data_IF_017125029908
#
_entry.id   IF_017125029908
#
_cell.length_a   1.000
_cell.length_b   1.000
_cell.length_c   1.000
_cell.angle_alpha   90.00
_cell.angle_beta   90.00
_cell.angle_gamma   90.00
#
_symmetry.space_group_name_H-M   'P 1'
#
loop_
_entity.id
_entity.type
_entity.pdbx_description
1 polymer ?
#
# COMPACT_ATOMS: atom_id res chain seq x y z
N UNK A 1 -2.69 -13.89 -12.39
CA UNK A 1 -1.11 -13.72 -11.76
C UNK A 1 -0.87 -14.64 -11.17
N UNK A 2 -0.87 -15.93 -10.65
CA UNK A 2 -0.14 -16.91 -9.81
C UNK A 2 1.21 -16.21 -10.08
N UNK A 3 1.84 -16.22 -9.07
CA UNK A 3 3.13 -16.22 -8.38
C UNK A 3 3.61 -17.45 -7.90
N UNK A 4 4.44 -18.76 -8.99
CA UNK A 4 4.51 -20.17 -8.26
C UNK A 4 5.67 -19.71 -6.99
N UNK A 5 6.03 -20.74 -6.89
CA UNK A 5 6.99 -21.21 -6.02
C UNK A 5 8.38 -20.57 -5.67
N UNK A 6 8.93 -19.90 -7.03
CA UNK A 6 10.11 -19.66 -7.24
C UNK A 6 10.25 -18.02 -6.57
N UNK A 7 9.75 -17.83 -5.79
CA UNK A 7 9.42 -16.01 -5.32
C UNK A 7 9.97 -15.68 -4.33
N UNK A 8 10.82 -16.42 -3.72
CA UNK A 8 11.81 -15.21 -2.85
C UNK A 8 12.42 -14.08 -2.91
N UNK A 9 13.17 -14.25 -4.24
CA UNK A 9 14.18 -13.26 -4.99
C UNK A 9 13.28 -12.22 -5.72
N UNK A 10 12.34 -12.21 -5.97
CA UNK A 10 11.99 -11.25 -6.84
C UNK A 10 10.88 -10.53 -6.54
N UNK A 11 10.49 -10.96 -5.12
CA UNK A 11 9.49 -10.30 -4.40
C UNK A 11 10.63 -9.64 -3.72
N UNK A 12 11.67 -9.86 -3.07
CA UNK A 12 12.59 -9.17 -2.08
C UNK A 12 13.20 -7.88 -2.89
N UNK A 13 13.93 -8.22 -3.79
CA UNK A 13 13.75 -7.28 -5.05
C UNK A 13 12.98 -5.87 -5.26
N UNK A 14 11.28 -6.25 -5.18
CA UNK A 14 10.60 -5.51 -5.35
C UNK A 14 10.02 -4.67 -4.37
N UNK A 15 10.30 -5.17 -2.78
CA UNK A 15 10.06 -4.95 -1.32
C UNK A 15 11.52 -3.98 -1.29
N UNK A 16 12.60 -4.21 -1.56
CA UNK A 16 13.68 -3.17 -1.42
C UNK A 16 13.73 -2.34 -2.88
N UNK A 17 13.18 -2.09 -3.75
CA UNK A 17 12.81 -1.03 -4.67
C UNK A 17 11.55 -0.44 -3.93
N UNK A 18 10.41 -0.16 -3.46
CA UNK A 18 9.79 0.18 -2.72
C UNK A 18 10.31 0.92 -1.49
N UNK A 19 11.30 0.61 -0.60
CA UNK A 19 11.95 1.30 0.61
C UNK A 19 13.50 2.56 -0.16
N UNK A 20 13.74 1.49 -1.66
CA UNK A 20 14.72 2.31 -2.13
C UNK A 20 14.18 4.21 -2.89
N UNK A 21 12.83 3.94 -3.10
CA UNK A 21 11.61 4.75 -3.59
C UNK A 21 11.29 5.81 -2.14
N UNK A 22 10.95 4.85 -1.40
CA UNK A 22 10.53 5.60 -0.11
C UNK A 22 11.21 6.67 1.01
N UNK A 23 12.76 5.89 0.86
CA UNK A 23 13.63 7.11 1.62
C UNK A 23 14.00 8.19 1.05
N UNK A 24 13.92 8.49 0.05
CA UNK A 24 14.50 10.02 -0.14
C UNK A 24 13.47 10.76 -0.11
N UNK A 25 12.47 10.38 -0.11
CA UNK A 25 10.60 11.08 -0.41
C UNK A 25 10.62 11.59 1.30
N UNK A 26 11.08 10.85 2.10
CA UNK A 26 10.83 10.62 3.54
C UNK A 26 12.26 11.40 4.09
N UNK A 27 12.93 12.17 3.43
CA UNK A 27 14.33 12.20 4.08
C UNK A 27 14.38 13.17 5.43
N UNK A 28 13.46 14.19 5.33
CA UNK A 28 13.33 15.11 6.43
C UNK A 28 12.22 14.70 7.12
N UNK A 29 11.94 13.22 7.59
CA UNK A 29 10.89 12.82 8.14
C UNK A 29 11.60 12.13 8.99
N UNK A 30 11.78 11.99 10.13
CA UNK A 30 12.21 10.79 10.73
C UNK A 30 11.90 9.78 11.53
N UNK A 31 10.10 10.51 11.31
CA UNK A 31 9.29 9.52 11.98
C UNK A 31 9.10 8.14 11.18
N UNK A 32 8.23 9.13 9.61
CA UNK A 32 8.45 7.99 8.00
C UNK A 32 9.71 7.45 8.30
N UNK A 33 10.91 7.48 8.43
CA UNK A 33 11.95 6.77 7.82
C UNK A 33 11.98 5.94 8.96
N UNK A 34 11.93 5.39 10.13
CA UNK A 34 11.85 4.33 11.30
C UNK A 34 10.25 3.69 10.79
N UNK A 35 9.43 4.03 10.29
CA UNK A 35 8.55 3.38 10.31
C UNK A 35 8.85 2.49 8.55
N UNK A 36 9.38 2.94 7.91
CA UNK A 36 10.21 2.13 6.86
C UNK A 36 11.04 1.38 7.26
N UNK A 37 11.74 1.70 8.30
CA UNK A 37 12.36 0.79 8.75
C UNK A 37 12.02 -0.83 9.38
N UNK A 38 10.97 -0.48 10.44
CA UNK A 38 9.96 -1.27 10.50
C UNK A 38 9.37 -1.94 9.51
N UNK A 39 8.75 -1.19 8.68
CA UNK A 39 8.32 -2.24 7.42
C UNK A 39 9.27 -2.95 7.08
N UNK A 40 10.61 -2.66 6.33
CA UNK A 40 11.82 -3.25 5.68
C UNK A 40 11.82 -4.72 6.58
N UNK A 41 12.07 -4.54 8.21
CA UNK A 41 12.47 -5.65 9.29
C UNK A 41 11.21 -6.79 8.92
N UNK A 42 10.01 -5.91 9.78
CA UNK A 42 8.78 -6.78 10.05
C UNK A 42 7.55 -6.93 9.04
N UNK A 43 7.84 -6.75 8.03
CA UNK A 43 6.78 -6.74 6.71
C UNK A 43 6.51 -7.88 6.35
N UNK A 44 4.97 -8.32 7.01
CA UNK A 44 4.96 -10.01 5.94
C UNK A 44 3.25 -9.52 5.38
N UNK A 45 3.36 -10.19 4.23
CA UNK A 45 1.89 -10.30 3.32
C UNK A 45 0.59 -10.22 3.99
N UNK A 46 0.48 -11.11 5.28
CA UNK A 46 -0.59 -11.18 6.07
C UNK A 46 -0.72 -10.41 6.90
N UNK A 47 0.18 -9.15 7.11
CA UNK A 47 -0.34 -7.93 8.16
C UNK A 47 -0.60 -6.59 7.36
N UNK A 48 -0.38 -6.75 5.82
CA UNK A 48 -0.50 -5.70 4.97
C UNK A 48 -1.48 -4.50 4.99
N UNK A 49 -2.76 -4.92 5.90
CA UNK A 49 -3.59 -4.15 6.05
C UNK A 49 -3.38 -3.02 7.95
N UNK A 50 -2.51 -3.38 8.39
CA UNK A 50 -1.94 -3.26 9.65
C UNK A 50 -0.92 -2.00 8.80
N UNK A 51 -0.41 -2.02 8.03
CA UNK A 51 0.73 -0.95 7.07
C UNK A 51 -0.05 -0.20 6.49
N UNK A 52 -1.19 0.00 5.81
CA UNK A 52 -2.15 0.66 5.24
C UNK A 52 -3.15 1.90 5.76
N UNK A 53 -2.49 2.13 6.96
CA UNK A 53 -3.64 3.39 7.69
C UNK A 53 -3.52 5.11 6.89
N UNK A 54 -4.43 5.59 7.22
CA UNK A 54 -4.33 6.93 6.47
C UNK A 54 -2.90 7.83 6.49
N UNK A 55 -2.95 7.86 8.17
CA UNK A 55 -1.80 8.25 8.37
C UNK A 55 -0.33 7.35 7.95
N UNK A 56 -0.13 6.28 7.40
CA UNK A 56 1.12 5.17 7.25
C UNK A 56 1.44 6.25 6.05
N UNK A 57 3.27 6.10 5.75
CA UNK A 57 3.87 6.83 5.03
C UNK A 57 3.26 5.91 3.73
N UNK A 58 3.22 4.28 3.94
CA UNK A 58 3.00 4.08 2.43
C UNK A 58 1.30 4.07 1.63
N UNK A 59 0.46 4.58 2.41
CA UNK A 59 -0.75 5.46 1.84
C UNK A 59 -0.52 6.48 1.03
N UNK A 60 0.05 7.14 1.86
CA UNK A 60 1.02 8.34 1.27
C UNK A 60 1.68 8.57 0.01
N UNK A 61 2.37 7.69 -0.30
CA UNK A 61 3.33 7.25 -1.61
C UNK A 61 2.05 6.31 -2.33
N UNK A 62 1.37 5.46 -2.06
CA UNK A 62 0.56 5.20 -3.26
C UNK A 62 -0.38 6.18 -3.79
N UNK A 63 -1.20 7.19 -2.56
CA UNK A 63 -1.99 7.88 -2.89
C UNK A 63 -1.23 9.24 -4.12
N UNK A 64 0.02 9.67 -3.46
CA UNK A 64 0.90 10.47 -4.38
C UNK A 64 1.42 9.44 -6.22
N UNK A 65 1.54 8.87 -5.79
CA UNK A 65 2.02 7.71 -6.73
C UNK A 65 0.73 7.73 -7.94
N UNK A 66 -0.54 7.23 -7.75
CA UNK A 66 -1.64 7.40 -8.13
C UNK A 66 -2.02 8.66 -8.56
N UNK A 67 -1.97 9.38 -7.96
CA UNK A 67 -2.43 10.76 -8.26
C UNK A 67 -1.75 11.51 -9.74
N UNK A 68 -0.33 10.96 -9.50
CA UNK A 68 0.80 12.07 -10.77
C UNK A 68 1.11 10.85 -11.63
N UNK A 69 0.85 9.42 -11.68
CA UNK A 69 0.24 8.62 -12.49
C UNK A 69 1.81 7.91 -13.05
N UNK A 70 2.68 8.05 -12.03
CA UNK A 70 4.36 7.68 -12.63
C UNK A 70 4.56 6.30 -12.49
N UNK A 71 4.36 5.94 -13.37
CA UNK A 71 4.80 4.15 -13.89
C UNK A 71 5.81 3.49 -12.82
N UNK A 72 6.89 3.91 -12.93
CA UNK A 72 7.46 3.74 -12.44
C UNK A 72 7.96 3.33 -10.87
N UNK A 73 7.04 4.88 -10.09
CA UNK A 73 6.54 4.87 -8.81
C UNK A 73 5.16 3.54 -8.46
N UNK A 74 4.60 3.66 -9.38
CA UNK A 74 3.52 2.27 -9.60
C UNK A 74 4.42 1.21 -9.07
N UNK A 75 4.71 1.06 -10.50
CA UNK A 75 5.81 -0.81 -10.74
C UNK A 75 6.76 -0.78 -9.06
N UNK A 76 7.65 0.50 -8.95
CA UNK A 76 8.18 0.03 -7.25
C UNK A 76 7.28 -0.40 -6.44
N UNK A 77 6.07 0.16 -6.29
CA UNK A 77 5.46 0.52 -4.96
C UNK A 77 4.24 -1.11 -5.62
N UNK A 78 4.51 -2.01 -6.50
CA UNK A 78 3.39 -3.25 -7.54
C UNK A 78 3.29 -3.93 -5.48
N UNK A 79 4.83 -4.51 -5.35
CA UNK A 79 4.60 -5.51 -4.25
C UNK A 79 3.38 -5.25 -3.38
N UNK A 80 3.58 -4.22 -2.16
CA UNK A 80 2.97 -3.74 -1.51
C UNK A 80 1.07 -3.75 -1.99
N UNK A 81 0.92 -2.81 -3.53
CA UNK A 81 0.04 -3.20 -4.19
C UNK A 81 -1.03 -4.05 -4.07
N UNK A 82 -0.17 -5.15 -4.87
CA UNK A 82 -0.47 -6.50 -4.73
C UNK A 82 -1.02 -7.53 -3.67
N UNK A 83 -0.49 -7.18 -2.54
CA UNK A 83 -0.82 -7.92 -1.22
C UNK A 83 -1.62 -7.24 -0.57
N UNK A 84 -1.96 -5.77 -0.90
CA UNK A 84 -3.15 -5.10 -0.26
C UNK A 84 -4.25 -5.09 -0.86
N UNK A 85 -4.67 -5.59 -2.00
CA UNK A 85 -5.82 -5.66 -3.04
C UNK A 85 -5.90 -7.38 -2.76
N UNK A 86 -4.92 -8.45 -2.84
CA UNK A 86 -5.28 -9.77 -2.14
C UNK A 86 -5.86 -9.66 -1.14
N UNK A 87 -5.19 -8.84 -0.06
CA UNK A 87 -6.11 -8.99 1.50
C UNK A 87 -7.15 -8.57 1.84
N UNK A 88 -7.56 -7.48 0.29
CA UNK A 88 -9.09 -6.72 0.19
C UNK A 88 -10.70 -7.84 -0.26
N UNK A 89 -9.97 -8.40 -1.72
CA UNK A 89 -10.56 -9.15 -2.25
C UNK A 89 -11.41 -10.67 -1.31
N UNK A 90 -10.89 -11.22 -0.77
CA UNK A 90 -11.87 -11.96 0.06
C UNK A 90 -12.63 -11.47 0.92
N UNK A 91 -12.16 -10.57 1.73
CA UNK A 91 -12.80 -9.63 2.57
C UNK A 91 -14.31 -9.23 2.37
N UNK A 92 -13.76 -8.45 1.07
CA UNK A 92 -15.22 -7.56 0.42
C UNK A 92 -15.92 -8.62 -0.64
N UNK A 93 -15.25 -9.55 -1.04
CA UNK A 93 -16.50 -10.83 -1.09
C UNK A 93 -17.36 -11.65 -0.26
N UNK A 94 -16.50 -11.85 0.65
CA UNK A 94 -17.67 -12.34 2.02
C UNK A 94 -18.59 -11.45 2.68
N UNK A 95 -18.20 -10.24 2.70
CA UNK A 95 -19.05 -9.09 3.12
C UNK A 95 -20.27 -8.80 2.22
N UNK A 96 -19.76 -8.27 1.21
CA UNK A 96 -20.63 -8.42 -0.66
C UNK A 96 -21.59 -9.61 -0.56
N UNK A 97 -21.15 -10.67 0.04
CA UNK A 97 -21.98 -11.54 -0.93
C UNK A 97 -22.71 -12.37 0.44
N UNK A 98 -22.58 -12.00 1.84
CA UNK A 98 -23.91 -11.88 2.66
C UNK A 98 -24.64 -10.81 3.34
N UNK A 99 -23.80 -9.70 3.13
CA UNK A 99 -25.50 -8.54 2.82
C UNK A 99 -25.19 -8.17 1.33
N UNK A 100 -26.50 -8.80 0.56
CA UNK A 100 -26.63 -7.79 -0.66
C UNK A 100 -27.50 -6.95 -0.43
N UNK A 101 -26.84 -6.27 0.87
CA UNK A 101 -27.21 -4.68 0.71
C UNK A 101 -26.48 -3.22 -0.01
N UNK A 102 -27.34 -2.43 -0.27
CA UNK A 102 -26.71 -1.31 -0.77
C UNK A 102 -25.86 -0.62 0.37
N UNK A 103 -24.53 -0.77 0.06
CA UNK A 103 -23.50 0.17 1.31
C UNK A 103 -23.43 1.36 0.71
N UNK A 104 -23.69 1.87 1.98
CA UNK A 104 -23.21 3.96 1.40
C UNK A 104 -22.51 4.06 2.12
N UNK A 105 -21.27 4.53 1.91
CA UNK A 105 -20.16 4.97 2.01
C UNK A 105 -19.79 6.76 2.29
N UNK A 106 -19.31 7.43 3.23
CA UNK A 106 -18.94 8.72 3.30
C UNK A 106 -17.79 9.15 3.16
N UNK A 107 -17.58 10.15 2.62
CA UNK A 107 -15.72 10.83 2.88
C UNK A 107 -16.41 12.49 2.60
N UNK A 108 -15.64 13.00 4.40
CA UNK A 108 -15.33 14.45 3.75
C UNK A 108 -14.23 14.69 2.99
N UNK A 109 -14.56 16.04 1.64
CA UNK A 109 -13.98 16.80 1.03
C UNK A 109 -13.86 17.94 1.57
N UNK A 110 -12.59 18.39 1.69
CA UNK A 110 -12.02 19.87 2.63
C UNK A 110 -12.90 20.44 0.90
N UNK A 111 -13.24 21.50 1.07
CA UNK A 111 -13.71 22.37 0.04
C UNK A 111 -12.13 23.73 0.15
N UNK A 112 -11.69 23.57 -1.01
CA UNK A 112 -10.58 25.12 -0.58
C UNK A 112 -11.25 25.86 -0.95
N UNK A 113 -11.32 27.07 0.06
CA UNK A 113 -11.95 28.41 0.53
C UNK A 113 -11.12 29.74 -0.98
N UNK A 114 -11.70 29.95 -1.96
CA UNK A 114 -11.39 30.65 -3.22
C UNK A 114 -10.92 32.35 -2.35
#
# INVERSE_FOLDING_TARGET
FFYPSECSTHGQLAKNAMIDLCRPYYQDNLNNLKLIDVFKYEYRSDKVIQCYPTKSFSYKMIKEALKIKVVDQLNALRYFMVDLIRSLIPRDQTRIQYEKENLTVYRDIKLSKE
#
